data_IF_786528879886
#
_entry.id   IF_786528879886
#
_cell.length_a   1.000
_cell.length_b   1.000
_cell.length_c   1.000
_cell.angle_alpha   90.00
_cell.angle_beta   90.00
_cell.angle_gamma   90.00
#
_symmetry.space_group_name_H-M   'P 1'
#
loop_
_entity.id
_entity.type
_entity.pdbx_description
1 polymer ?
#
# COMPACT_ATOMS: atom_id res chain seq x y z
N UNK A 1 -8.71 15.41 13.01
CA UNK A 1 -8.06 14.04 14.11
C UNK A 1 -8.87 13.79 14.30
N UNK A 2 -9.44 12.43 14.63
CA UNK A 2 -10.17 11.52 15.19
C UNK A 2 -9.75 10.70 16.22
N UNK A 3 -9.77 10.50 17.44
CA UNK A 3 -9.30 10.30 18.81
C UNK A 3 -10.18 9.02 19.40
N UNK A 4 -9.64 7.69 19.70
CA UNK A 4 -10.53 7.18 20.74
C UNK A 4 -9.33 6.57 21.74
N UNK A 5 -9.36 6.64 22.96
CA UNK A 5 -8.88 6.13 23.77
C UNK A 5 -8.77 4.81 24.32
N UNK A 6 -7.42 3.95 24.05
CA UNK A 6 -7.15 2.13 24.38
C UNK A 6 -7.70 2.42 25.67
N UNK A 7 -8.39 1.59 26.75
CA UNK A 7 -8.22 1.26 27.61
C UNK A 7 -7.61 0.04 28.16
N UNK A 8 -7.69 -1.32 27.09
CA UNK A 8 -7.80 -2.47 27.42
C UNK A 8 -6.41 -2.97 27.49
N UNK A 9 -5.33 -2.51 26.52
CA UNK A 9 -3.71 -2.65 26.28
C UNK A 9 -3.19 -1.69 26.08
N UNK A 10 -1.98 -1.56 25.47
CA UNK A 10 -0.82 -0.62 25.37
C UNK A 10 -0.42 -0.83 23.98
N UNK A 11 -1.64 -1.01 22.96
CA UNK A 11 -1.55 -1.22 21.24
C UNK A 11 -2.58 0.23 20.55
N UNK A 12 -1.32 0.79 19.60
CA UNK A 12 -1.73 1.98 18.97
C UNK A 12 -2.32 1.29 17.71
N UNK A 13 -3.37 2.17 16.58
CA UNK A 13 -3.65 1.90 15.68
C UNK A 13 -3.75 3.83 14.97
N UNK A 14 -2.99 3.78 14.15
CA UNK A 14 -3.00 5.70 13.65
C UNK A 14 -3.06 5.41 12.12
N UNK A 15 -4.54 5.50 11.67
CA UNK A 15 -4.66 5.22 10.12
C UNK A 15 -4.69 6.89 9.34
N UNK A 16 -4.04 6.82 8.42
CA UNK A 16 -4.39 8.27 7.43
C UNK A 16 -4.94 7.91 6.22
N UNK A 17 -6.02 8.84 6.09
CA UNK A 17 -7.12 8.40 4.90
C UNK A 17 -6.97 9.82 3.96
N UNK A 18 -6.84 8.94 2.53
CA UNK A 18 -6.90 10.26 1.32
C UNK A 18 -7.91 10.22 0.51
N UNK A 19 -8.81 11.00 0.85
CA UNK A 19 -9.62 11.03 -0.63
C UNK A 19 -9.38 10.94 -2.17
N UNK A 20 -8.74 9.71 -2.54
CA UNK A 20 -7.93 10.03 -3.47
C UNK A 20 -7.52 8.63 -3.49
N UNK A 21 -8.04 7.71 -4.79
CA UNK A 21 -8.32 6.48 -4.69
C UNK A 21 -8.07 5.69 -6.63
N UNK A 22 -7.94 4.40 -6.42
CA UNK A 22 -7.80 3.94 -8.01
C UNK A 22 -8.82 4.10 -8.96
N UNK A 23 -9.75 4.95 -8.77
CA UNK A 23 -10.87 5.21 -10.21
C UNK A 23 -9.66 6.78 -10.36
N UNK A 24 -9.46 7.66 -9.59
CA UNK A 24 -8.28 8.71 -10.00
C UNK A 24 -6.95 8.27 -10.34
N UNK A 25 -6.33 7.50 -10.00
CA UNK A 25 -5.09 6.69 -10.45
C UNK A 25 -5.04 4.99 -10.17
N UNK A 26 -5.60 4.24 -10.94
CA UNK A 26 -5.31 2.64 -11.23
C UNK A 26 -3.91 2.02 -10.99
N UNK A 27 -3.07 3.37 -10.63
CA UNK A 27 -1.08 2.71 -10.89
C UNK A 27 -1.05 2.67 -8.62
N UNK A 28 -2.09 3.27 -8.11
CA UNK A 28 -2.23 3.36 -6.47
C UNK A 28 -1.53 1.84 -6.13
N UNK A 29 -2.46 0.60 -6.72
CA UNK A 29 -2.42 -0.72 -6.15
C UNK A 29 -0.83 -1.34 -6.39
N UNK A 30 -0.60 -0.77 -7.56
CA UNK A 30 1.39 -1.79 -8.02
C UNK A 30 1.91 -0.75 -7.38
N UNK A 31 1.89 0.51 -6.80
CA UNK A 31 2.47 1.69 -6.41
C UNK A 31 2.99 1.30 -4.55
N UNK A 32 1.82 0.75 -4.18
CA UNK A 32 1.84 0.23 -2.71
C UNK A 32 2.30 -1.29 -2.35
N UNK A 33 2.17 -2.46 -3.54
CA UNK A 33 2.53 -3.28 -3.07
C UNK A 33 3.62 -3.27 -3.44
N UNK A 34 4.45 -2.78 -4.53
CA UNK A 34 6.11 -2.35 -4.78
C UNK A 34 6.92 -1.70 -3.86
N UNK A 35 6.26 -0.99 -3.13
CA UNK A 35 6.70 -0.17 -1.80
C UNK A 35 7.43 -1.27 -0.97
N UNK A 36 6.59 -2.73 -0.82
CA UNK A 36 6.90 -3.32 0.17
C UNK A 36 8.24 -4.16 -0.32
N UNK A 37 8.97 -4.14 -1.51
CA UNK A 37 10.37 -4.29 -1.85
C UNK A 37 11.29 -3.26 -1.88
N UNK A 38 10.75 -1.96 -1.03
CA UNK A 38 11.76 -0.88 -1.00
C UNK A 38 12.41 -0.57 0.03
N UNK A 39 13.67 -0.09 -0.07
CA UNK A 39 14.55 0.60 1.09
C UNK A 39 14.67 2.16 1.12
N UNK A 40 15.29 2.75 1.49
CA UNK A 40 15.72 3.91 1.81
C UNK A 40 17.01 4.53 1.23
N UNK A 41 17.89 5.58 1.20
CA UNK A 41 18.96 5.54 1.43
C UNK A 41 19.95 5.17 2.32
N UNK A 42 19.21 5.48 3.57
CA UNK A 42 19.75 4.62 4.80
C UNK A 42 19.85 3.44 5.34
N UNK A 43 18.36 2.48 4.98
CA UNK A 43 19.29 0.88 4.86
C UNK A 43 17.89 0.19 3.31
N UNK A 44 18.64 -0.74 3.90
CA UNK A 44 17.62 -1.93 3.10
C UNK A 44 16.25 -2.50 3.37
N UNK A 45 15.68 -2.77 2.36
CA UNK A 45 14.47 -3.17 2.40
C UNK A 45 14.37 -4.41 3.81
N UNK A 46 15.02 -5.00 3.87
CA UNK A 46 15.05 -6.19 4.89
C UNK A 46 15.95 -5.26 6.48
N UNK A 47 16.31 -4.56 6.25
CA UNK A 47 16.48 -3.87 7.64
C UNK A 47 15.69 -3.18 8.14
N UNK A 48 14.79 -2.33 7.16
CA UNK A 48 13.90 -1.75 7.18
C UNK A 48 12.49 -2.98 8.10
N UNK A 49 12.43 -3.76 7.48
CA UNK A 49 11.37 -4.70 8.23
C UNK A 49 11.97 -5.29 9.77
N UNK A 50 13.28 -5.62 9.87
CA UNK A 50 13.77 -6.39 11.25
C UNK A 50 13.35 -5.02 11.88
N UNK A 51 13.63 -3.82 11.85
CA UNK A 51 13.42 -2.53 12.71
C UNK A 51 12.27 -2.41 13.20
N UNK A 52 10.91 -2.72 12.07
CA UNK A 52 9.42 -2.36 12.10
C UNK A 52 9.16 -3.59 13.46
N UNK A 53 9.97 -4.76 12.87
CA UNK A 53 9.78 -6.24 14.03
C UNK A 53 10.41 -5.75 14.82
N UNK A 54 11.43 -5.54 15.39
CA UNK A 54 11.72 -5.32 16.63
C UNK A 54 11.37 -4.47 17.43
N UNK A 55 10.57 -3.32 16.73
CA UNK A 55 9.40 -1.94 17.51
C UNK A 55 8.24 -3.00 17.79
N UNK A 56 8.00 -4.40 17.19
CA UNK A 56 6.95 -4.76 17.84
C UNK A 56 5.56 -3.74 16.71
N UNK A 57 5.81 -3.03 15.74
CA UNK A 57 4.84 -2.46 14.88
C UNK A 57 5.03 -2.91 13.52
N UNK A 58 3.65 -2.47 13.32
CA UNK A 58 3.58 -2.74 11.71
C UNK A 58 2.94 -1.64 10.62
N UNK A 59 3.23 -1.56 9.46
CA UNK A 59 2.84 -0.56 8.66
C UNK A 59 2.05 -1.32 7.67
N UNK A 60 0.78 -0.85 6.86
CA UNK A 60 0.38 -1.15 5.26
C UNK A 60 -0.25 -0.08 4.74
N UNK A 61 0.07 0.13 3.29
CA UNK A 61 -0.87 0.85 2.24
C UNK A 61 -1.76 -0.04 1.45
N UNK A 62 -2.86 0.79 1.21
CA UNK A 62 -3.92 -0.19 0.70
C UNK A 62 -4.71 0.96 0.22
N UNK A 63 -5.45 0.80 -0.85
CA UNK A 63 -6.05 1.47 -1.91
C UNK A 63 -7.63 1.00 -2.08
N UNK A 64 -8.64 1.46 -2.19
CA UNK A 64 -10.08 1.21 -2.56
C UNK A 64 -10.49 1.99 -3.33
N UNK A 65 -11.03 2.26 -4.36
CA UNK A 65 -11.62 3.47 -5.76
C UNK A 65 -11.66 4.21 -5.18
N UNK A 66 -12.10 4.63 -4.28
CA UNK A 66 -12.63 6.57 -3.71
C UNK A 66 -11.04 6.56 -2.78
N UNK A 67 -10.32 5.90 -2.07
CA UNK A 67 -9.76 5.85 -0.85
C UNK A 67 -8.28 5.71 -0.78
N UNK A 68 -6.86 6.13 -0.24
CA UNK A 68 -5.64 5.77 -0.05
C UNK A 68 -5.63 5.39 1.97
N UNK A 69 -4.86 4.45 2.42
CA UNK A 69 -4.87 4.70 3.38
C UNK A 69 -3.47 3.54 3.71
N UNK A 70 -2.92 4.63 4.78
CA UNK A 70 -1.58 4.07 5.23
C UNK A 70 -2.28 3.88 6.99
N UNK A 71 -1.60 2.43 7.64
CA UNK A 71 -1.90 1.96 8.83
C UNK A 71 -0.65 1.90 9.31
N UNK A 72 -0.51 2.30 10.70
CA UNK A 72 0.49 2.24 11.45
C UNK A 72 0.08 1.69 12.67
N UNK A 73 0.22 0.82 13.55
CA UNK A 73 0.08 -0.11 14.38
C UNK A 73 1.23 -0.93 15.32
N UNK A 74 0.43 -1.19 16.43
CA UNK A 74 1.92 -2.16 17.22
C UNK A 74 2.12 -1.03 18.92
N UNK A 75 2.99 -1.66 19.31
CA UNK A 75 3.11 -1.05 20.67
C UNK A 75 3.25 0.73 20.61
N UNK A 76 2.03 1.23 21.81
CA UNK A 76 2.23 2.49 21.65
C UNK A 76 3.43 3.01 22.41
N UNK A 77 4.39 2.45 22.89
CA UNK A 77 5.76 3.05 23.42
C UNK A 77 6.63 2.88 22.47
N UNK A 78 6.32 2.44 21.43
CA UNK A 78 7.17 2.20 20.28
C UNK A 78 6.61 3.56 18.83
N UNK A 79 5.68 3.88 19.15
CA UNK A 79 4.81 4.91 18.04
C UNK A 79 5.66 5.73 17.47
N UNK A 80 5.99 6.65 17.90
CA UNK A 80 6.69 7.50 17.28
C UNK A 80 8.34 7.14 16.61
N UNK A 81 8.34 5.98 17.28
CA UNK A 81 10.03 5.67 16.46
C UNK A 81 9.06 4.57 15.15
N UNK A 82 8.26 4.15 14.96
CA UNK A 82 7.54 3.53 13.87
C UNK A 82 7.48 4.86 13.02
N UNK A 83 6.76 5.43 13.38
CA UNK A 83 6.14 6.67 12.55
C UNK A 83 7.51 7.30 11.76
N UNK A 84 8.13 7.26 12.34
CA UNK A 84 9.56 8.28 12.11
C UNK A 84 10.43 7.34 10.98
N UNK A 85 10.17 5.80 11.20
CA UNK A 85 10.97 4.97 10.06
C UNK A 85 9.71 5.10 8.63
N UNK A 86 8.72 4.72 8.93
CA UNK A 86 7.43 4.89 8.02
C UNK A 86 7.61 6.36 6.78
N UNK A 87 7.37 7.20 7.57
CA UNK A 87 8.10 8.63 7.19
C UNK A 87 9.33 8.57 6.26
N UNK A 88 10.44 8.43 6.88
CA UNK A 88 11.74 7.88 5.91
C UNK A 88 11.12 7.14 4.79
N UNK A 89 10.88 6.36 4.98
CA UNK A 89 10.30 5.47 4.03
C UNK A 89 9.82 6.25 2.69
N UNK A 90 8.44 6.88 3.02
CA UNK A 90 7.93 7.81 2.11
C UNK A 90 8.51 8.67 1.36
N UNK A 91 9.18 9.11 2.12
CA UNK A 91 10.04 10.63 1.68
C UNK A 91 11.08 9.97 1.05
N UNK A 92 12.02 9.08 1.05
CA UNK A 92 13.28 8.40 1.01
C UNK A 92 13.31 7.28 0.04
N UNK A 93 12.34 6.18 -0.39
CA UNK A 93 11.94 5.25 -1.05
C UNK A 93 13.11 5.57 -2.22
N UNK A 94 14.09 4.66 -2.39
CA UNK A 94 14.77 4.84 -3.65
C UNK A 94 13.83 3.64 -4.88
N UNK A 95 13.79 4.26 -6.20
CA UNK A 95 13.51 3.01 -7.17
C UNK A 95 14.50 2.54 -6.97
N UNK A 96 13.96 1.30 -7.45
CA UNK A 96 14.91 0.00 -7.48
C UNK A 96 14.21 -1.11 -8.97
N UNK A 97 14.77 -0.99 -10.32
CA UNK A 97 14.75 -1.65 -11.08
C UNK A 97 14.28 -2.90 -11.43
N UNK A 98 14.86 -3.60 -10.78
CA UNK A 98 15.16 -4.90 -10.31
C UNK A 98 13.74 -5.46 -9.30
N UNK A 99 13.85 -5.00 -8.21
CA UNK A 99 12.83 -5.16 -7.35
C UNK A 99 11.39 -5.13 -8.36
N UNK A 100 11.19 -3.82 -8.91
CA UNK A 100 9.69 -4.08 -9.92
C UNK A 100 9.60 -5.00 -10.80
N UNK A 101 10.88 -5.53 -11.08
CA UNK A 101 10.95 -6.30 -12.73
C UNK A 101 10.42 -7.75 -12.15
N UNK A 102 11.00 -7.89 -10.55
CA UNK A 102 10.04 -9.30 -10.55
C UNK A 102 8.82 -9.34 -9.71
N UNK A 103 8.35 -7.83 -9.17
CA UNK A 103 6.87 -7.84 -8.15
C UNK A 103 6.32 -7.99 -9.80
N UNK A 104 6.76 -7.08 -11.12
CA UNK A 104 5.78 -7.34 -12.66
C UNK A 104 5.49 -8.57 -12.54
N UNK A 105 6.77 -9.90 -12.75
CA UNK A 105 6.77 -11.06 -12.95
C UNK A 105 6.18 -11.84 -12.09
N UNK A 106 5.80 -11.78 -10.98
CA UNK A 106 4.98 -12.33 -10.01
C UNK A 106 3.27 -12.14 -10.08
N UNK A 107 3.39 -10.57 -10.42
CA UNK A 107 1.72 -10.58 -10.52
C UNK A 107 0.90 -11.11 -12.17
N UNK A 108 2.00 -10.77 -13.45
CA UNK A 108 1.40 -11.22 -14.78
C UNK A 108 1.66 -13.21 -14.43
N UNK A 109 2.69 -13.41 -13.51
CA UNK A 109 2.32 -15.09 -13.36
C UNK A 109 0.82 -15.07 -12.86
N UNK A 110 0.57 -14.75 -11.54
CA UNK A 110 -0.48 -14.67 -10.76
C UNK A 110 -2.56 -14.65 -11.61
N UNK A 111 -1.94 -13.20 -12.26
CA UNK A 111 -3.19 -13.15 -13.15
C UNK A 111 -2.88 -14.68 -14.57
N UNK A 112 -1.85 -15.03 -14.78
CA UNK A 112 -1.94 -16.33 -15.32
C UNK A 112 -2.32 -17.27 -14.79
N UNK A 113 -2.03 -17.69 -13.37
CA UNK A 113 -2.87 -18.89 -13.02
C UNK A 113 -3.81 -18.81 -12.44
N UNK A 114 -4.68 -17.25 -12.57
CA UNK A 114 -6.61 -16.90 -12.18
C UNK A 114 -6.66 -17.38 -13.63
N UNK A 115 -6.27 -17.22 -14.65
CA UNK A 115 -7.26 -17.59 -15.76
C UNK A 115 -7.70 -19.50 -15.84
N UNK A 116 -7.00 -19.89 -15.18
CA UNK A 116 -7.03 -21.72 -14.93
C UNK A 116 -7.90 -21.97 -13.73
N UNK A 117 -8.20 -20.97 -12.65
CA UNK A 117 -8.58 -20.86 -11.45
C UNK A 117 -10.03 -20.63 -11.91
N UNK A 118 -10.99 -21.79 -11.53
CA UNK A 118 -12.13 -22.02 -11.50
C UNK A 118 -13.44 -21.22 -10.49
N UNK A 119 -12.55 -20.76 -8.99
CA UNK A 119 -13.11 -19.97 -8.46
C UNK A 119 -12.68 -18.27 -8.67
N UNK A 120 -11.69 -18.24 -9.54
CA UNK A 120 -11.41 -16.76 -10.09
C UNK A 120 -11.75 -16.14 -11.09
N UNK A 121 -12.51 -17.40 -12.37
CA UNK A 121 -13.56 -17.31 -13.42
C UNK A 121 -14.92 -16.94 -13.03
N UNK A 122 -15.31 -18.20 -11.80
CA UNK A 122 -16.56 -17.88 -11.34
C UNK A 122 -16.71 -16.45 -10.70
N UNK A 123 -16.36 -15.86 -10.02
CA UNK A 123 -16.15 -14.47 -9.61
C UNK A 123 -15.76 -13.30 -10.23
N UNK A 124 -15.33 -13.63 -11.39
CA UNK A 124 -15.12 -12.41 -12.59
C UNK A 124 -16.32 -12.55 -13.18
N UNK A 125 -16.81 -13.68 -13.52
CA UNK A 125 -18.41 -13.89 -14.21
C UNK A 125 -19.50 -13.06 -13.65
N UNK A 126 -19.60 -13.46 -12.04
CA UNK A 126 -20.29 -13.05 -11.50
C UNK A 126 -20.34 -11.22 -11.24
N UNK A 127 -19.13 -10.94 -11.19
CA UNK A 127 -18.85 -9.14 -10.82
C UNK A 127 -19.18 -8.87 -12.41
N UNK A 128 -19.01 -9.24 -13.47
CA UNK A 128 -19.71 -9.20 -14.91
C UNK A 128 -21.15 -8.87 -14.66
N UNK A 129 -21.58 -10.25 -14.19
CA UNK A 129 -23.18 -9.87 -14.41
C UNK A 129 -23.85 -9.38 -13.55
N UNK A 130 -23.19 -8.80 -11.98
CA UNK A 130 -23.47 -7.52 -11.47
C UNK A 130 -23.20 -6.12 -11.75
N UNK A 131 -21.90 -5.60 -12.47
CA UNK A 131 -21.44 -4.94 -13.01
C UNK A 131 -21.72 -3.65 -14.07
N UNK A 132 -21.40 -5.14 -15.54
CA UNK A 132 -21.07 -4.94 -16.45
C UNK A 132 -20.21 -4.82 -16.79
N UNK A 133 -19.64 -3.79 -18.22
CA UNK A 133 -18.47 -3.65 -18.29
C UNK A 133 -17.76 -3.11 -16.99
N UNK A 134 -18.02 -1.67 -16.69
CA UNK A 134 -18.03 -1.59 -15.56
C UNK A 134 -17.98 -2.02 -14.49
N UNK A 135 -16.31 -2.57 -14.20
CA UNK A 135 -16.20 -3.36 -13.14
C UNK A 135 -14.27 -3.05 -12.29
N UNK A 136 -14.92 -2.12 -11.18
CA UNK A 136 -13.90 -1.74 -10.35
C UNK A 136 -12.37 -2.39 -10.18
N UNK A 137 -12.97 -4.09 -10.17
CA UNK A 137 -11.73 -5.20 -10.10
C UNK A 137 -11.01 -4.81 -11.30
N UNK A 138 -11.22 -4.54 -12.31
CA UNK A 138 -10.52 -4.22 -13.70
C UNK A 138 -9.64 -3.00 -13.66
N UNK A 139 -9.79 -2.37 -12.64
CA UNK A 139 -8.94 -0.67 -12.31
C UNK A 139 -7.51 -1.17 -12.15
N UNK A 140 -6.85 -1.90 -12.46
CA UNK A 140 -5.62 -2.18 -12.40
C UNK A 140 -4.87 -1.61 -13.34
N UNK A 141 -3.31 -1.57 -13.49
CA UNK A 141 -2.65 -1.48 -14.67
C UNK A 141 -2.41 -2.84 -15.41
N UNK A 142 -2.67 -2.44 -17.22
CA UNK A 142 -2.56 -3.78 -17.84
C UNK A 142 -1.17 -4.57 -17.73
N UNK A 143 -0.86 -5.72 -18.38
CA UNK A 143 0.09 -5.99 -18.50
C UNK A 143 1.77 -5.26 -19.63
N UNK A 144 1.12 -4.34 -20.46
CA UNK A 144 1.74 -3.19 -21.38
C UNK A 144 1.80 -2.28 -19.64
N UNK A 145 1.12 -1.56 -19.42
CA UNK A 145 1.53 -0.57 -18.44
C UNK A 145 2.51 -1.16 -17.47
N UNK A 146 2.26 -2.48 -17.25
CA UNK A 146 3.06 -2.67 -15.86
C UNK A 146 4.97 -3.01 -16.48
N UNK A 147 4.81 -3.42 -17.69
CA UNK A 147 5.93 -3.41 -18.03
C UNK A 147 6.67 -2.35 -18.89
N UNK A 148 5.78 -1.07 -19.01
CA UNK A 148 6.19 0.00 -19.46
C UNK A 148 6.63 1.40 -17.97
N UNK A 149 5.94 0.96 -17.03
CA UNK A 149 5.89 1.78 -15.98
C UNK A 149 7.38 2.07 -15.60
N UNK A 150 7.85 3.18 -14.90
CA UNK A 150 9.55 3.66 -14.58
C UNK A 150 9.16 3.58 -13.15
N UNK A 151 10.10 3.10 -12.10
CA UNK A 151 9.76 2.52 -10.55
C UNK A 151 9.21 4.08 -9.93
N UNK A 152 10.61 5.41 -10.49
CA UNK A 152 10.60 6.63 -10.11
C UNK A 152 9.42 7.61 -10.34
N UNK A 153 8.63 7.50 -11.92
CA UNK A 153 7.27 7.90 -11.58
C UNK A 153 6.46 7.24 -10.87
N UNK A 154 6.27 5.89 -10.52
CA UNK A 154 5.38 5.49 -9.24
C UNK A 154 5.54 6.18 -8.13
N UNK A 155 7.09 6.39 -7.47
CA UNK A 155 7.35 7.02 -6.20
C UNK A 155 6.83 8.57 -6.26
N UNK A 156 7.03 9.00 -7.28
CA UNK A 156 6.61 9.94 -7.51
C UNK A 156 4.88 10.79 -6.93
N UNK A 157 4.34 9.69 -6.87
CA UNK A 157 2.49 9.53 -6.56
C UNK A 157 2.66 9.58 -5.12
N UNK A 158 4.00 8.86 -4.24
CA UNK A 158 3.68 8.84 -2.87
C UNK A 158 3.95 10.55 -2.45
N UNK A 159 4.86 11.58 -3.06
CA UNK A 159 5.45 12.71 -3.22
C UNK A 159 4.30 13.68 -2.98
N UNK A 160 3.17 13.14 -3.95
CA UNK A 160 2.02 13.88 -3.99
C UNK A 160 1.01 13.50 -2.85
N UNK A 161 0.50 12.49 -2.81
CA UNK A 161 -0.23 12.14 -1.47
C UNK A 161 0.18 12.87 -0.48
N UNK A 162 1.35 12.85 -0.31
CA UNK A 162 1.69 13.76 1.28
C UNK A 162 1.62 14.87 1.11
N UNK A 163 1.16 15.67 0.01
CA UNK A 163 1.02 17.30 0.24
C UNK A 163 -0.79 17.09 -0.10
N UNK A 164 -1.53 16.34 -0.15
CA UNK A 164 -2.72 16.23 -0.24
C UNK A 164 -3.38 16.35 1.26
N UNK A 165 -4.54 16.96 1.29
CA UNK A 165 -5.43 16.84 3.10
C UNK A 165 -5.75 15.31 3.01
N UNK A 166 -5.67 15.21 4.35
CA UNK A 166 -6.07 13.48 4.34
C UNK A 166 -6.74 14.12 6.16
N UNK A 167 -7.06 12.72 6.86
CA UNK A 167 -8.04 12.64 7.64
C UNK A 167 -6.78 11.65 8.31
N UNK A 168 -6.67 11.98 9.77
CA UNK A 168 -5.82 11.03 10.62
C UNK A 168 -6.73 10.51 11.96
N UNK A 169 -7.07 9.10 11.71
CA UNK A 169 -7.56 8.46 12.84
C UNK A 169 -6.24 8.07 13.54
N UNK A 170 -7.09 7.79 14.58
CA UNK A 170 -5.72 7.59 16.36
C UNK A 170 -6.93 6.77 17.00
N UNK A 171 -6.77 5.77 17.20
CA UNK A 171 -6.85 4.82 18.65
C UNK A 171 -5.65 4.02 19.15
N UNK A 172 -6.05 4.22 20.42
CA UNK A 172 -4.38 4.00 21.51
C UNK A 172 -4.86 4.80 22.85
N UNK A 173 -3.56 4.04 23.85
CA UNK A 173 -3.53 4.90 25.30
C UNK A 173 -3.01 6.27 25.11
N UNK A 174 -3.06 6.94 25.38
CA UNK A 174 -2.75 8.48 25.96
C UNK A 174 -1.11 8.73 25.47
#
# INVERSE_FOLDING_TARGET
LLYKQNTENGLFNLCFVWNFGMEADKRLNTLFNYMDYLGTDKMSNEEFKKKMYALACDYSFSSSNENVYLQISGLSENMSKAIALVEDLVKNAKPDQEAYNQYVAMVLKGRADNKTNQGANFNALRNYAIFGTYNSTLNDMSESELREAKPAELLAIMKDLRNMKHLVMYYGPD
#
